data_IF_114468413443
#
_entry.id   IF_114468413443
#
_cell.length_a   1.000
_cell.length_b   1.000
_cell.length_c   1.000
_cell.angle_alpha   90.00
_cell.angle_beta   90.00
_cell.angle_gamma   90.00
#
_symmetry.space_group_name_H-M   'P 1'
#
loop_
_entity.id
_entity.type
_entity.pdbx_description
1 polymer ?
#
# COMPACT_ATOMS: atom_id res chain seq x y z
N UNK A 1 -7.05 -13.88 10.23
CA UNK A 1 -6.43 -13.82 8.89
C UNK A 1 -5.10 -12.69 9.48
N UNK A 2 -4.10 -12.58 9.95
CA UNK A 2 -3.61 -12.27 10.69
C UNK A 2 -2.36 -11.00 10.15
N UNK A 3 -2.79 -9.84 10.59
CA UNK A 3 -1.97 -8.74 10.63
C UNK A 3 -0.44 -9.00 10.80
N UNK A 4 0.51 -8.40 10.58
CA UNK A 4 2.00 -8.21 10.31
C UNK A 4 2.56 -8.53 12.02
N UNK A 5 1.73 -8.24 12.40
CA UNK A 5 2.10 -8.50 14.13
C UNK A 5 2.13 -9.84 14.52
N UNK A 6 1.52 -10.95 13.48
CA UNK A 6 1.59 -12.16 13.70
C UNK A 6 3.00 -12.89 13.43
N UNK A 7 3.74 -12.38 12.85
CA UNK A 7 4.97 -13.09 11.86
C UNK A 7 6.26 -12.40 12.29
N UNK A 8 6.27 -11.62 12.96
CA UNK A 8 7.45 -11.19 13.90
C UNK A 8 7.98 -12.05 14.80
N UNK A 9 8.84 -12.82 14.67
CA UNK A 9 9.84 -13.46 15.32
C UNK A 9 10.82 -12.64 15.43
N UNK A 10 11.74 -13.00 17.02
CA UNK A 10 12.76 -11.87 17.13
C UNK A 10 14.11 -12.58 16.12
N UNK A 11 13.83 -13.10 14.99
CA UNK A 11 15.03 -13.00 13.65
C UNK A 11 14.30 -12.75 12.40
N UNK A 12 12.99 -12.06 12.34
CA UNK A 12 12.04 -12.56 10.69
C UNK A 12 12.13 -13.78 9.63
N UNK A 13 12.36 -14.94 10.99
CA UNK A 13 12.29 -16.03 9.83
C UNK A 13 10.80 -16.34 9.44
N UNK A 14 10.16 -16.43 10.33
CA UNK A 14 9.10 -16.40 10.00
C UNK A 14 8.11 -15.77 8.84
N UNK A 15 8.30 -14.58 8.98
CA UNK A 15 8.28 -13.41 8.33
C UNK A 15 8.53 -14.05 6.11
N UNK A 16 10.25 -14.18 6.48
CA UNK A 16 10.38 -14.68 5.89
C UNK A 16 10.31 -15.90 4.69
N UNK A 17 9.46 -16.73 5.41
CA UNK A 17 9.18 -17.82 5.63
C UNK A 17 7.88 -17.75 4.47
N UNK A 18 6.98 -16.83 5.48
CA UNK A 18 5.45 -16.55 4.33
C UNK A 18 5.87 -15.56 3.27
N UNK A 19 6.66 -14.98 3.13
CA UNK A 19 6.74 -14.32 1.54
C UNK A 19 7.84 -15.40 0.88
N UNK A 20 8.56 -16.40 1.19
CA UNK A 20 8.99 -16.88 1.00
C UNK A 20 7.27 -18.35 0.10
N UNK A 21 7.06 -18.46 0.99
CA UNK A 21 5.62 -19.58 0.59
C UNK A 21 4.55 -18.52 -0.49
N UNK A 22 4.36 -17.32 -0.39
CA UNK A 22 3.64 -16.69 -1.06
C UNK A 22 3.98 -16.25 -2.52
N UNK A 23 5.67 -16.04 -2.93
CA UNK A 23 6.10 -16.24 -3.84
C UNK A 23 6.29 -17.36 -4.58
N UNK A 24 6.31 -18.50 -3.81
CA UNK A 24 6.33 -19.79 -4.38
C UNK A 24 5.24 -20.14 -5.05
N UNK A 25 4.07 -19.69 -4.24
CA UNK A 25 2.73 -20.06 -4.84
C UNK A 25 2.57 -18.68 -6.12
N UNK A 26 2.77 -18.11 -5.95
CA UNK A 26 2.73 -16.83 -7.07
C UNK A 26 3.55 -17.04 -8.66
N UNK A 27 4.58 -17.77 -7.87
CA UNK A 27 5.51 -18.09 -9.36
C UNK A 27 5.06 -19.19 -9.73
N UNK A 28 4.27 -20.35 -9.15
CA UNK A 28 3.62 -21.53 -9.72
C UNK A 28 2.51 -21.79 -10.26
N UNK A 29 1.25 -21.08 -10.19
CA UNK A 29 0.02 -20.18 -10.47
C UNK A 29 0.63 -19.44 -11.89
N UNK A 30 1.03 -18.47 -12.25
CA UNK A 30 1.77 -17.93 -12.89
C UNK A 30 2.31 -18.67 -14.45
N UNK A 31 3.17 -19.73 -13.94
CA UNK A 31 3.55 -20.48 -14.56
C UNK A 31 2.63 -21.43 -15.19
N UNK A 32 1.82 -21.55 -15.01
CA UNK A 32 0.67 -22.85 -15.62
C UNK A 32 -0.29 -22.49 -16.44
N UNK A 33 -0.96 -20.94 -16.47
CA UNK A 33 -1.51 -20.11 -17.03
C UNK A 33 -0.88 -19.52 -18.29
N UNK A 34 -2.08 -19.04 -19.16
CA UNK A 34 -1.13 -18.03 -20.34
C UNK A 34 -2.00 -16.41 -19.57
N UNK A 35 -1.19 -16.04 -18.26
CA UNK A 35 -0.94 -14.63 -17.87
C UNK A 35 -0.44 -13.96 -18.97
N UNK A 36 -0.94 -12.55 -18.64
CA UNK A 36 0.37 -11.30 -19.78
C UNK A 36 1.48 -11.01 -18.61
N UNK A 37 1.82 -10.16 -19.09
CA UNK A 37 2.87 -9.49 -18.08
C UNK A 37 2.09 -8.70 -17.26
N UNK A 38 1.44 -8.35 -17.02
CA UNK A 38 0.75 -6.94 -16.56
C UNK A 38 0.08 -8.24 -15.73
N UNK A 39 -1.44 -8.86 -15.74
CA UNK A 39 -1.67 -9.66 -14.77
C UNK A 39 -1.39 -10.29 -13.82
N UNK A 40 0.54 -10.95 -13.87
CA UNK A 40 1.59 -11.22 -12.71
C UNK A 40 2.17 -10.09 -12.26
N UNK A 41 2.15 -8.53 -12.74
CA UNK A 41 2.44 -7.71 -12.21
C UNK A 41 1.19 -7.16 -11.35
N UNK A 42 -0.02 -7.53 -11.31
CA UNK A 42 -0.92 -7.05 -10.92
C UNK A 42 -0.84 -7.71 -9.31
N UNK A 43 -0.58 -8.91 -9.35
CA UNK A 43 -0.53 -9.76 -8.49
C UNK A 43 1.07 -9.33 -7.42
N UNK A 44 1.56 -8.96 -7.89
CA UNK A 44 2.74 -7.71 -7.23
C UNK A 44 2.36 -6.69 -6.57
N UNK A 45 1.49 -5.87 -7.29
CA UNK A 45 0.63 -5.35 -6.54
C UNK A 45 -0.25 -5.44 -5.65
N UNK A 46 -0.82 -6.46 -5.33
CA UNK A 46 -1.43 -7.16 -4.04
C UNK A 46 -0.35 -7.66 -3.00
N UNK A 47 0.72 -8.00 -3.32
CA UNK A 47 1.39 -8.62 -1.99
C UNK A 47 2.13 -7.36 -1.71
N UNK A 48 2.57 -6.35 -2.66
CA UNK A 48 3.44 -4.73 -1.88
C UNK A 48 2.13 -4.12 -1.03
N UNK A 49 0.42 -3.85 -1.55
CA UNK A 49 -0.32 -3.75 -1.07
C UNK A 49 -0.30 -4.20 0.57
N UNK A 50 -0.57 -5.71 0.66
CA UNK A 50 -0.20 -6.18 2.31
C UNK A 50 0.90 -6.07 3.04
N UNK A 51 1.74 -6.11 2.43
CA UNK A 51 3.29 -5.85 2.90
C UNK A 51 4.25 -5.34 2.81
N UNK A 52 4.33 -4.24 2.23
CA UNK A 52 4.67 -2.99 2.04
C UNK A 52 3.71 -2.00 2.25
N UNK A 53 2.91 -1.30 3.09
CA UNK A 53 1.70 -0.32 2.89
C UNK A 53 2.05 0.72 2.78
N UNK A 54 1.71 1.86 2.01
CA UNK A 54 2.39 3.53 2.03
C UNK A 54 2.25 3.85 3.12
N UNK A 55 2.52 3.79 4.55
CA UNK A 55 2.14 4.63 6.28
C UNK A 55 3.77 4.88 6.18
N UNK A 56 3.41 5.74 7.44
CA UNK A 56 4.44 6.67 8.06
C UNK A 56 5.54 6.10 8.52
N UNK A 57 4.96 4.54 9.06
CA UNK A 57 6.23 3.50 9.92
C UNK A 57 6.78 3.11 8.54
N UNK A 58 6.83 2.73 7.13
CA UNK A 58 7.32 1.92 6.06
C UNK A 58 8.52 2.77 5.67
N UNK A 59 9.46 2.54 5.38
CA UNK A 59 10.80 2.87 4.89
C UNK A 59 10.36 3.69 3.97
N UNK A 60 11.57 4.75 3.18
CA UNK A 60 11.01 5.72 2.49
C UNK A 60 11.20 5.08 1.01
N UNK A 61 12.03 4.02 0.39
CA UNK A 61 12.08 3.37 -0.28
C UNK A 61 10.99 2.61 -0.55
N UNK A 62 10.26 1.53 0.32
CA UNK A 62 9.41 0.82 0.40
C UNK A 62 7.90 1.76 -0.03
N UNK A 63 7.41 2.65 0.56
CA UNK A 63 7.04 3.61 0.02
C UNK A 63 6.50 4.32 -1.36
N UNK A 64 7.86 4.24 -1.90
CA UNK A 64 8.09 5.04 -3.22
C UNK A 64 7.78 4.10 -4.21
N UNK A 65 8.37 2.58 -3.57
CA UNK A 65 7.96 1.05 -4.49
C UNK A 65 6.64 0.92 -4.56
N UNK A 66 5.99 1.18 -3.44
CA UNK A 66 4.36 0.68 -3.56
C UNK A 66 3.72 1.94 -4.27
N UNK A 67 3.78 3.44 -4.34
CA UNK A 67 3.01 4.02 -4.89
C UNK A 67 3.59 4.08 -6.19
N UNK A 68 4.81 3.73 -6.66
CA UNK A 68 4.73 3.44 -8.24
C UNK A 68 4.68 2.10 -8.85
N UNK A 69 4.25 0.93 -8.29
CA UNK A 69 3.83 -0.43 -8.89
C UNK A 69 1.89 0.33 -8.78
N UNK A 70 1.83 0.93 -7.78
CA UNK A 70 0.14 1.16 -8.24
C UNK A 70 -0.12 1.89 -9.53
N UNK A 71 0.64 2.93 -9.33
CA UNK A 71 0.58 3.99 -10.80
C UNK A 71 1.07 3.02 -12.21
N UNK A 72 2.31 2.32 -12.02
CA UNK A 72 2.55 1.30 -13.08
C UNK A 72 1.18 0.72 -13.81
N UNK A 73 0.26 0.02 -12.91
CA UNK A 73 -1.19 -1.14 -13.51
C UNK A 73 -1.89 -0.01 -13.61
N UNK A 74 -2.01 1.22 -13.64
CA UNK A 74 -3.05 2.41 -14.68
C UNK A 74 -2.29 2.86 -15.78
N UNK A 75 -1.01 2.51 -16.17
CA UNK A 75 -0.53 3.25 -17.13
C UNK A 75 -0.98 2.40 -18.41
N UNK A 76 -0.90 3.50 -19.51
CA UNK A 76 -0.83 2.91 -20.91
C UNK A 76 0.56 1.98 -21.04
N UNK A 77 0.27 1.30 -21.97
CA UNK A 77 1.50 0.38 -22.47
C UNK A 77 3.15 1.20 -22.51
N UNK A 78 2.61 1.91 -23.34
CA UNK A 78 3.95 3.17 -23.91
C UNK A 78 4.19 3.66 -22.81
N UNK A 79 3.56 4.27 -21.65
CA UNK A 79 4.18 4.93 -20.49
C UNK A 79 5.17 4.06 -19.69
N UNK A 80 4.17 2.63 -19.42
CA UNK A 80 4.99 1.48 -18.89
C UNK A 80 6.30 1.59 -19.45
N UNK A 81 6.45 0.98 -20.35
CA UNK A 81 7.78 0.57 -20.97
C UNK A 81 8.93 1.33 -20.78
N UNK A 82 8.51 2.59 -20.28
CA UNK A 82 9.29 3.96 -20.08
C UNK A 82 10.04 3.60 -18.40
N UNK A 83 8.94 2.88 -17.30
CA UNK A 83 8.93 2.78 -15.62
C UNK A 83 10.52 1.64 -15.57
N UNK A 84 11.12 2.22 -14.60
CA UNK A 84 12.78 1.31 -14.73
C UNK A 84 12.15 0.47 -13.71
N UNK A 85 11.03 0.58 -12.77
CA UNK A 85 10.26 -0.44 -11.86
C UNK A 85 9.55 -1.62 -13.10
N UNK A 86 9.10 -1.48 -13.97
CA UNK A 86 8.31 -2.70 -14.98
C UNK A 86 9.48 -2.84 -16.25
N UNK A 87 10.49 -2.09 -16.15
CA UNK A 87 11.31 -3.15 -17.07
C UNK A 87 11.91 -3.89 -16.21
N UNK A 88 12.49 -3.71 -14.63
CA UNK A 88 13.29 -4.73 -14.05
C UNK A 88 12.31 -6.02 -13.75
N UNK A 89 10.91 -5.74 -13.77
CA UNK A 89 9.76 -6.57 -13.45
C UNK A 89 9.76 -7.56 -15.12
N UNK A 90 9.87 -7.35 -16.16
CA UNK A 90 10.19 -7.66 -17.56
C UNK A 90 11.29 -8.53 -17.67
N UNK A 91 12.76 -8.25 -17.11
CA UNK A 91 13.55 -8.82 -17.32
C UNK A 91 13.98 -10.07 -15.93
N UNK A 92 13.25 -9.69 -15.19
CA UNK A 92 13.02 -11.09 -14.01
C UNK A 92 12.18 -12.31 -14.59
N UNK A 93 10.93 -11.89 -15.38
CA UNK A 93 10.34 -13.11 -16.00
C UNK A 93 10.83 -13.23 -16.78
N UNK A 94 11.51 -12.43 -17.98
CA UNK A 94 12.32 -13.29 -19.18
C UNK A 94 13.90 -13.96 -18.41
N UNK A 95 14.62 -13.69 -17.31
CA UNK A 95 14.99 -14.37 -16.76
C UNK A 95 14.55 -15.95 -16.13
N UNK A 96 13.44 -15.81 -15.73
CA UNK A 96 12.67 -17.40 -14.79
C UNK A 96 12.41 -18.21 -15.95
N UNK A 97 12.38 -17.24 -17.45
CA UNK A 97 11.47 -18.59 -18.29
C UNK A 97 12.55 -18.60 -18.85
N UNK A 98 13.77 -18.11 -19.48
CA UNK A 98 14.53 -18.10 -20.18
C UNK A 98 16.28 -17.74 -19.58
N UNK A 99 16.81 -18.65 -18.06
CA UNK A 99 17.78 -17.88 -17.49
C UNK A 99 18.99 -18.43 -18.02
N UNK A 100 19.45 -19.15 -19.05
CA UNK A 100 20.75 -19.42 -19.82
C UNK A 100 20.79 -18.43 -21.07
N UNK A 101 20.22 -17.64 -21.51
CA UNK A 101 20.22 -16.65 -22.65
C UNK A 101 20.41 -15.35 -22.28
N UNK A 102 20.14 -14.96 -20.60
CA UNK A 102 20.33 -13.68 -19.84
C UNK A 102 21.42 -13.60 -19.37
N UNK A 103 22.76 -13.46 -19.72
CA UNK A 103 23.35 -13.21 -18.84
C UNK A 103 23.43 -12.22 -18.12
N UNK A 104 23.89 -11.69 -16.66
CA UNK A 104 23.61 -11.03 -15.10
C UNK A 104 24.96 -10.76 -14.86
N UNK A 105 25.42 -9.85 -14.26
CA UNK A 105 26.92 -9.92 -13.53
C UNK A 105 27.00 -9.51 -12.00
N UNK A 106 26.20 -9.33 -11.50
CA UNK A 106 26.59 -8.98 -9.57
C UNK A 106 25.06 -9.26 -9.24
N UNK A 107 24.83 -9.86 -8.45
CA UNK A 107 23.93 -9.84 -7.31
C UNK A 107 24.10 -9.05 -6.28
N UNK A 108 23.05 -8.45 -5.84
CA UNK A 108 22.89 -7.45 -4.13
C UNK A 108 22.93 -8.17 -3.20
N UNK A 109 22.48 -9.69 -2.92
CA UNK A 109 22.54 -10.51 -1.50
C UNK A 109 24.21 -10.87 -1.62
N UNK A 110 25.13 -10.56 -2.34
CA UNK A 110 26.65 -10.75 -1.66
C UNK A 110 27.64 -10.10 -1.55
N UNK A 111 28.06 -10.34 -0.28
CA UNK A 111 28.81 -8.88 -0.01
C UNK A 111 30.32 -9.22 -0.70
N UNK A 112 30.83 -7.52 -1.26
CA UNK A 112 31.96 -7.93 -2.01
C UNK A 112 33.30 -8.76 -1.51
N UNK A 113 33.49 -9.66 -2.71
CA UNK A 113 34.33 -10.35 -2.04
C UNK A 113 33.97 -11.90 -1.36
N UNK A 114 32.18 -12.13 -1.44
CA UNK A 114 32.05 -13.01 -1.33
C UNK A 114 31.71 -14.30 -1.87
N UNK A 115 32.66 -15.33 -1.89
CA UNK A 115 32.06 -16.38 -3.20
C UNK A 115 31.23 -17.85 -2.18
N UNK A 116 30.39 -18.05 -3.18
CA UNK A 116 29.50 -18.63 -2.54
C UNK A 116 30.08 -20.44 -2.37
N UNK A 117 29.40 -20.84 -1.28
CA UNK A 117 30.43 -22.16 -1.26
C UNK A 117 30.77 -23.61 -2.46
N UNK A 118 31.59 -24.07 -2.59
CA UNK A 118 31.99 -25.05 -3.65
C UNK A 118 30.69 -25.89 -4.49
N UNK A 119 31.15 -25.05 -6.13
CA UNK A 119 30.32 -25.47 -7.20
C UNK A 119 30.26 -26.86 -7.67
N UNK A 120 30.44 -28.02 -7.05
CA UNK A 120 31.03 -28.90 -7.28
C UNK A 120 29.01 -29.94 -7.44
N UNK A 121 28.18 -29.22 -6.36
CA UNK A 121 27.43 -30.63 -6.44
C UNK A 121 26.87 -29.07 -7.82
N UNK A 122 26.45 -29.97 -9.20
CA UNK A 122 25.62 -29.27 -10.22
C UNK A 122 24.60 -29.13 -9.93
N UNK A 123 24.32 -28.20 -10.90
CA UNK A 123 22.83 -27.62 -10.68
C UNK A 123 22.19 -26.13 -10.05
N UNK A 124 23.22 -25.50 -9.17
CA UNK A 124 22.55 -24.61 -8.04
C UNK A 124 22.61 -22.96 -8.67
N UNK A 125 23.46 -22.59 -8.76
CA UNK A 125 23.75 -20.65 -9.24
C UNK A 125 24.48 -20.42 -9.62
N UNK A 126 24.72 -20.52 -11.35
CA UNK A 126 25.44 -19.93 -11.84
C UNK A 126 24.80 -18.33 -12.87
N UNK A 127 23.53 -18.63 -12.33
CA UNK A 127 22.57 -17.22 -12.92
C UNK A 127 22.80 -16.41 -11.75
N UNK A 128 23.13 -15.56 -11.85
CA UNK A 128 22.48 -14.72 -10.29
C UNK A 128 21.39 -13.78 -11.25
N UNK A 129 20.34 -13.48 -10.50
CA UNK A 129 19.53 -12.69 -10.29
C UNK A 129 19.28 -11.36 -10.78
N UNK A 130 18.56 -10.81 -11.51
CA UNK A 130 18.87 -9.24 -11.97
C UNK A 130 18.90 -8.16 -11.03
N UNK A 131 19.12 -7.69 -10.61
CA UNK A 131 19.65 -5.95 -10.00
C UNK A 131 18.80 -5.17 -10.15
N UNK A 132 17.80 -4.59 -9.30
CA UNK A 132 17.11 -3.53 -9.82
C UNK A 132 18.31 -2.45 -9.90
N UNK A 133 18.38 -2.02 -11.56
CA UNK A 133 19.62 -1.26 -12.05
C UNK A 133 19.37 0.33 -11.27
N UNK A 134 17.80 1.03 -11.16
CA UNK A 134 17.59 2.24 -10.18
C UNK A 134 16.78 1.71 -9.00
N UNK A 135 16.79 3.06 -8.18
CA UNK A 135 16.04 2.43 -7.16
C UNK A 135 14.78 3.32 -7.15
N UNK A 136 13.04 2.92 -7.01
CA UNK A 136 12.16 3.25 -7.18
C UNK A 136 11.83 5.02 -7.05
N UNK A 137 11.67 6.08 -8.02
CA UNK A 137 11.61 7.07 -8.05
C UNK A 137 10.57 7.97 -6.96
N UNK A 138 11.40 8.86 -6.60
CA UNK A 138 10.54 9.71 -5.23
C UNK A 138 8.92 9.81 -5.31
N UNK A 139 8.15 9.42 -4.55
CA UNK A 139 6.42 9.95 -4.78
C UNK A 139 6.98 11.19 -4.89
N UNK A 140 5.56 11.90 -5.29
CA UNK A 140 4.87 13.05 -5.36
C UNK A 140 4.91 13.52 -4.01
N UNK A 141 5.37 14.78 -3.80
CA UNK A 141 5.03 14.97 -2.19
C UNK A 141 3.11 15.73 -2.28
N UNK A 142 2.46 15.60 -1.29
CA UNK A 142 1.07 15.69 -1.28
C UNK A 142 0.89 17.37 -1.17
N UNK A 143 0.13 18.01 -2.15
CA UNK A 143 0.16 19.10 -1.82
C UNK A 143 -0.85 20.00 -1.07
N UNK A 144 -0.04 20.00 -0.10
CA UNK A 144 -0.81 20.86 1.35
C UNK A 144 -1.24 22.42 1.36
N UNK A 145 -2.64 22.55 0.99
CA UNK A 145 -3.51 23.88 0.61
C UNK A 145 -3.04 24.60 1.98
N UNK A 146 -2.95 25.53 2.14
CA UNK A 146 -2.29 26.77 3.00
C UNK A 146 -3.58 27.32 3.95
N UNK A 147 -4.71 27.01 3.50
CA UNK A 147 -6.37 27.94 3.53
C UNK A 147 -7.07 26.38 4.38
N UNK A 148 -6.80 25.10 4.35
CA UNK A 148 -7.56 24.05 4.81
C UNK A 148 -8.39 24.67 6.01
N UNK A 149 -9.83 24.06 6.76
CA UNK A 149 -10.67 24.14 7.59
C UNK A 149 -9.58 23.42 8.36
N UNK A 150 -9.45 23.68 10.11
CA UNK A 150 -9.06 22.70 10.81
C UNK A 150 -9.85 21.40 11.88
N UNK A 151 -9.43 20.79 12.45
CA UNK A 151 -10.58 19.92 13.21
C UNK A 151 -9.91 19.57 14.69
N UNK A 152 -10.57 19.56 15.85
CA UNK A 152 -10.00 19.18 16.55
C UNK A 152 -9.94 17.56 16.87
N UNK A 153 -9.46 16.83 18.13
CA UNK A 153 -9.60 15.72 17.95
C UNK A 153 -11.25 14.86 17.40
N UNK A 154 -12.36 14.99 18.29
CA UNK A 154 -13.39 14.51 18.69
C UNK A 154 -14.24 15.00 16.97
N UNK A 155 -14.06 16.18 16.26
CA UNK A 155 -14.56 16.62 15.00
C UNK A 155 -13.74 15.39 13.72
N UNK A 156 -12.37 15.65 14.60
CA UNK A 156 -11.65 14.73 13.07
C UNK A 156 -12.61 13.41 13.78
N UNK A 157 -12.46 12.39 14.20
CA UNK A 157 -12.89 11.39 14.45
C UNK A 157 -14.54 11.14 14.16
N UNK A 158 -15.23 11.95 14.46
CA UNK A 158 -16.70 11.81 13.87
C UNK A 158 -16.63 12.43 12.08
N UNK A 159 -15.62 13.09 11.62
CA UNK A 159 -15.47 13.13 9.76
C UNK A 159 -15.33 11.53 9.89
N UNK A 160 -13.79 10.85 10.36
CA UNK A 160 -14.01 9.92 9.84
C UNK A 160 -14.96 8.68 9.84
N UNK A 161 -15.55 8.88 10.65
CA UNK A 161 -16.99 7.73 10.76
C UNK A 161 -17.76 8.23 9.94
N UNK A 162 -18.49 9.37 10.29
CA UNK A 162 -19.44 10.18 8.88
C UNK A 162 -19.58 9.50 7.26
N UNK A 163 -17.76 10.30 6.89
CA UNK A 163 -17.19 9.70 5.80
C UNK A 163 -17.16 8.22 5.62
N UNK A 164 -17.12 7.30 6.64
CA UNK A 164 -17.34 5.56 6.34
C UNK A 164 -18.48 4.78 6.39
N UNK A 165 -19.22 6.21 7.16
CA UNK A 165 -21.13 5.64 6.96
C UNK A 165 -21.99 5.93 5.56
N UNK A 166 -21.09 7.09 5.47
CA UNK A 166 -22.11 7.72 3.74
C UNK A 166 -21.57 7.05 2.70
N UNK A 167 -20.05 5.96 2.92
CA UNK A 167 -19.75 5.24 2.12
C UNK A 167 -20.19 4.24 2.09
N UNK A 168 -20.38 2.99 3.24
CA UNK A 168 -21.37 2.54 3.65
C UNK A 168 -23.14 2.08 2.50
N UNK A 169 -23.21 3.50 2.99
CA UNK A 169 -24.55 3.61 2.56
C UNK A 169 -25.17 3.79 0.50
N UNK A 170 -23.85 3.94 0.58
CA UNK A 170 -23.39 3.93 -1.40
C UNK A 170 -23.23 2.47 -1.78
N UNK A 171 -22.49 1.67 -0.73
CA UNK A 171 -21.94 0.00 -1.62
C UNK A 171 -21.96 -0.69 0.58
N UNK A 172 -23.18 -1.46 0.32
CA UNK A 172 -23.49 -2.67 0.86
C UNK A 172 -22.76 -3.47 1.38
N UNK A 173 -21.64 -3.01 1.55
CA UNK A 173 -20.55 -4.23 1.66
C UNK A 173 -20.86 -4.87 3.45
N UNK A 174 -20.97 -6.08 3.83
CA UNK A 174 -20.98 -6.25 5.20
C UNK A 174 -19.66 -5.92 6.02
N UNK A 175 -18.41 -6.08 5.13
CA UNK A 175 -17.35 -6.24 6.38
C UNK A 175 -16.79 -4.39 6.51
N UNK A 176 -17.84 -3.31 5.51
CA UNK A 176 -17.57 -1.89 6.53
C UNK A 176 -18.61 -2.05 7.37
N UNK A 177 -19.85 -2.77 6.85
CA UNK A 177 -21.15 -2.66 8.15
C UNK A 177 -20.50 -3.02 9.52
N UNK A 178 -19.62 -4.56 9.50
CA UNK A 178 -18.90 -4.75 10.33
C UNK A 178 -18.44 -3.86 11.63
N UNK A 179 -17.63 -3.18 10.56
CA UNK A 179 -16.35 -2.60 11.06
C UNK A 179 -16.66 -1.20 11.50
N UNK A 180 -18.06 -0.75 11.17
CA UNK A 180 -18.74 0.52 11.71
C UNK A 180 -19.16 -0.02 12.81
N UNK A 181 -20.43 -0.90 12.91
CA UNK A 181 -20.33 -1.19 14.44
C UNK A 181 -20.16 -1.90 15.38
N UNK A 182 -19.13 -2.45 15.08
CA UNK A 182 -17.36 -2.40 16.13
C UNK A 182 -17.14 -0.73 16.77
N UNK A 183 -17.05 0.26 15.85
CA UNK A 183 -16.17 1.36 15.95
C UNK A 183 -17.46 2.82 16.77
N UNK A 184 -18.61 2.37 16.42
CA UNK A 184 -19.45 3.49 17.16
C UNK A 184 -20.27 2.69 18.39
N UNK A 185 -19.90 1.70 18.90
CA UNK A 185 -20.40 0.74 20.31
C UNK A 185 -19.47 1.73 21.43
N UNK A 186 -20.21 2.77 22.38
CA UNK A 186 -20.29 3.47 23.25
C UNK A 186 -19.58 2.58 24.37
N UNK A 187 -18.13 3.55 24.81
CA UNK A 187 -17.59 2.63 26.09
C UNK A 187 -15.80 3.51 26.09
N UNK A 188 -15.23 3.73 27.14
CA UNK A 188 -13.79 3.92 27.38
C UNK A 188 -13.00 2.58 26.79
N UNK A 189 -13.40 1.29 26.32
CA UNK A 189 -13.16 0.66 25.60
C UNK A 189 -13.07 0.68 23.84
N UNK A 190 -13.54 1.27 23.43
CA UNK A 190 -13.61 1.59 21.86
C UNK A 190 -11.68 1.87 21.37
N UNK A 191 -11.49 0.78 20.91
CA UNK A 191 -10.33 0.78 20.41
C UNK A 191 -9.56 1.25 19.06
N UNK A 192 -10.86 1.96 18.34
CA UNK A 192 -10.66 2.57 17.22
C UNK A 192 -10.73 3.72 17.53
N UNK A 193 -10.86 4.21 18.19
CA UNK A 193 -11.13 5.77 19.52
C UNK A 193 -9.63 6.36 19.53
N UNK A 194 -9.60 4.96 20.30
CA UNK A 194 -7.89 5.11 21.00
C UNK A 194 -6.77 4.94 19.98
N UNK A 195 -7.14 4.50 19.16
CA UNK A 195 -6.20 4.35 17.83
C UNK A 195 -5.56 5.57 17.14
N UNK A 196 -7.02 5.77 16.73
CA UNK A 196 -7.15 7.25 16.15
C UNK A 196 -6.88 8.64 17.03
N UNK A 197 -6.93 8.43 18.21
CA UNK A 197 -6.33 9.66 19.30
C UNK A 197 -4.83 9.78 19.28
N UNK A 198 -4.39 8.30 19.22
CA UNK A 198 -2.27 8.34 19.07
C UNK A 198 -2.16 8.94 18.09
N UNK A 199 -2.94 8.61 17.00
CA UNK A 199 -2.61 9.13 15.54
C UNK A 199 -2.80 10.60 15.40
N UNK A 200 -4.04 11.15 15.82
CA UNK A 200 -3.89 12.45 15.60
C UNK A 200 -3.14 13.29 16.66
N UNK A 201 -2.73 12.84 17.77
CA UNK A 201 -2.13 13.43 18.87
C UNK A 201 -0.38 13.67 17.86
N UNK A 202 0.09 12.88 17.82
CA UNK A 202 1.36 12.62 16.28
C UNK A 202 1.36 13.39 15.35
N UNK A 203 0.28 13.89 14.27
CA UNK A 203 -0.36 14.57 13.47
C UNK A 203 -0.14 15.67 13.98
N UNK A 204 -1.35 16.57 14.93
CA UNK A 204 -1.71 17.76 15.58
C UNK A 204 -0.58 18.71 16.15
N UNK A 205 0.21 17.47 16.86
CA UNK A 205 1.29 17.82 17.69
C UNK A 205 1.08 19.04 18.83
N UNK A 206 1.80 20.21 19.38
CA UNK A 206 1.14 21.02 19.65
C UNK A 206 -0.11 22.08 19.93
N UNK A 207 -0.28 22.30 18.89
CA UNK A 207 -1.45 22.83 18.13
C UNK A 207 -3.08 22.00 18.12
N UNK A 208 -3.55 20.84 19.06
CA UNK A 208 -4.20 20.03 18.61
C UNK A 208 -4.94 20.00 18.45
N UNK A 209 -5.10 20.36 16.81
CA UNK A 209 -5.61 21.17 15.88
C UNK A 209 -5.26 20.18 14.21
N UNK A 210 -5.28 19.66 13.67
CA UNK A 210 -5.15 19.44 12.35
C UNK A 210 -6.27 19.93 11.19
N UNK A 211 -5.20 19.98 10.03
CA UNK A 211 -5.57 20.38 8.85
C UNK A 211 -6.84 18.86 8.17
N UNK A 212 -7.87 19.95 7.61
CA UNK A 212 -9.05 18.62 6.78
C UNK A 212 -8.13 17.90 6.09
N UNK A 213 -7.40 18.29 5.10
CA UNK A 213 -6.18 17.18 4.34
C UNK A 213 -5.15 16.04 5.50
N UNK A 214 -4.62 16.60 6.54
CA UNK A 214 -3.93 15.77 7.36
C UNK A 214 -5.16 14.83 7.95
N UNK A 215 -6.01 15.17 8.37
CA UNK A 215 -7.20 14.37 8.58
C UNK A 215 -7.96 13.18 7.84
N UNK A 216 -7.32 13.27 6.42
CA UNK A 216 -7.71 12.55 5.37
C UNK A 216 -6.27 11.64 5.27
N UNK A 217 -5.34 12.03 5.68
CA UNK A 217 -4.14 11.24 5.17
C UNK A 217 -3.81 10.50 6.46
N UNK A 218 -4.38 10.74 7.63
CA UNK A 218 -4.55 9.82 8.88
C UNK A 218 -5.95 8.53 8.49
N UNK A 219 -6.93 9.00 8.00
CA UNK A 219 -7.73 8.52 7.32
C UNK A 219 -7.39 6.98 6.41
N UNK A 220 -6.68 7.47 5.68
CA UNK A 220 -5.65 6.79 4.54
C UNK A 220 -4.67 5.98 5.51
N UNK A 221 -3.50 6.28 6.17
CA UNK A 221 -3.00 5.27 6.43
C UNK A 221 -3.83 4.34 7.72
N UNK A 222 -4.70 4.73 8.12
CA UNK A 222 -6.11 3.38 8.32
C UNK A 222 -6.38 2.76 7.84
N UNK A 223 -6.84 2.64 6.47
CA UNK A 223 -7.13 1.95 5.56
C UNK A 223 -6.60 1.35 5.07
N UNK A 224 -5.08 1.55 4.93
CA UNK A 224 -3.91 1.04 4.05
C UNK A 224 -4.00 0.15 5.39
N UNK A 225 -3.89 -0.06 6.20
CA UNK A 225 -3.50 -1.05 7.86
C UNK A 225 -4.68 -2.13 8.08
N UNK A 226 -6.12 -1.22 8.03
CA UNK A 226 -7.08 -2.03 8.11
C UNK A 226 -7.82 -2.89 7.01
N UNK A 227 -7.67 -2.56 5.59
CA UNK A 227 -8.68 -2.40 4.45
C UNK A 227 -7.53 -2.37 3.55
N UNK A 228 -6.22 -3.21 3.17
CA UNK A 228 -5.86 -2.87 2.43
C UNK A 228 -6.33 -2.99 0.89
N UNK A 229 -5.88 -2.18 -0.29
CA UNK A 229 -6.17 -3.08 -1.54
C UNK A 229 -5.62 -4.10 -2.10
N UNK A 230 -5.77 -5.69 -1.09
CA UNK A 230 -5.29 -7.05 -1.82
C UNK A 230 -6.59 -7.79 -1.70
N UNK A 231 -6.31 -8.75 -2.45
CA UNK A 231 -7.34 -9.87 -2.57
C UNK A 231 -8.58 -10.32 -1.13
N UNK A 232 -7.74 -9.98 -0.30
CA UNK A 232 -8.58 -10.51 1.30
C UNK A 232 -10.18 -9.67 1.16
N UNK A 233 -9.64 -8.65 1.16
CA UNK A 233 -10.87 -7.70 1.53
C UNK A 233 -12.02 -7.36 0.40
N UNK A 234 -13.33 -7.33 0.50
CA UNK A 234 -14.45 -6.77 -0.38
C UNK A 234 -14.24 -5.82 -0.95
N UNK A 235 -14.74 -5.85 -2.66
CA UNK A 235 -14.13 -4.91 -3.54
C UNK A 235 -14.60 -3.71 -3.67
N UNK A 236 -15.53 -3.54 -2.45
CA UNK A 236 -16.03 -1.70 -1.94
C UNK A 236 -14.78 -1.32 -1.09
N UNK A 237 -13.92 -1.89 0.14
CA UNK A 237 -13.33 -1.77 0.44
C UNK A 237 -11.92 -1.68 0.58
N UNK A 238 -11.71 -2.50 -0.90
CA UNK A 238 -10.26 -2.06 -1.74
C UNK A 238 -10.26 -0.63 -2.84
N UNK A 239 -11.67 -0.58 -3.26
CA UNK A 239 -12.08 0.52 -3.85
C UNK A 239 -11.66 1.89 -3.07
N UNK A 240 -12.28 1.46 -1.85
CA UNK A 240 -12.22 2.94 -0.80
C UNK A 240 -10.59 3.22 -0.67
N UNK A 241 -9.78 2.59 -0.13
CA UNK A 241 -8.82 2.51 -0.16
C UNK A 241 -7.77 3.12 -1.37
N UNK A 242 -8.23 2.13 -2.35
CA UNK A 242 -7.55 2.64 -3.53
C UNK A 242 -8.33 4.48 -4.02
N UNK A 243 -9.72 5.13 -3.71
CA UNK A 243 -9.98 6.04 -3.97
C UNK A 243 -9.28 7.32 -3.05
N UNK A 244 -8.88 7.19 -1.77
CA UNK A 244 -8.45 7.35 -1.00
C UNK A 244 -6.49 8.08 -1.06
N UNK A 245 -6.13 6.82 -1.93
CA UNK A 245 -4.85 6.60 -1.88
C UNK A 245 -4.69 7.60 -3.41
N UNK A 246 -5.67 8.12 -4.44
CA UNK A 246 -5.75 8.96 -5.83
C UNK A 246 -6.14 10.07 -5.56
N UNK A 247 -6.83 10.63 -4.36
CA UNK A 247 -7.24 11.77 -3.96
C UNK A 247 -6.22 12.42 -3.22
N UNK A 248 -5.42 12.06 -2.25
CA UNK A 248 -4.51 12.35 -1.83
C UNK A 248 -3.47 13.18 -2.49
N UNK A 249 -2.86 12.33 -3.27
CA UNK A 249 -2.02 12.72 -4.34
C UNK A 249 -2.02 13.81 -5.52
N UNK A 250 -3.80 13.66 -5.49
CA UNK A 250 -4.35 14.95 -6.99
C UNK A 250 -3.41 16.27 -6.12
N UNK A 251 -3.60 17.19 -7.18
CA UNK A 251 -3.22 18.44 -7.26
C UNK A 251 -4.64 19.45 -6.33
N UNK A 252 -4.80 20.45 -5.80
CA UNK A 252 -6.02 20.63 -5.03
C UNK A 252 -7.28 20.74 -5.81
N UNK A 253 -6.95 21.48 -7.02
CA UNK A 253 -7.84 21.93 -8.36
C UNK A 253 -8.79 20.63 -8.61
N UNK A 254 -8.25 19.49 -8.45
CA UNK A 254 -8.27 18.24 -8.92
C UNK A 254 -8.99 17.56 -8.02
N UNK A 255 -8.68 17.45 -6.95
CA UNK A 255 -9.05 16.62 -5.56
C UNK A 255 -10.68 17.31 -4.88
N UNK A 256 -10.46 18.91 -5.16
CA UNK A 256 -12.16 19.08 -4.70
C UNK A 256 -13.76 18.73 -5.63
N UNK A 257 -13.08 18.35 -6.97
CA UNK A 257 -13.54 17.44 -7.89
C UNK A 257 -14.29 15.63 -7.91
N UNK A 258 -13.72 15.01 -7.10
CA UNK A 258 -13.24 13.96 -6.68
C UNK A 258 -14.80 13.70 -5.73
N UNK A 259 -15.07 12.68 -6.19
CA UNK A 259 -16.73 11.93 -5.25
C UNK A 259 -16.29 12.00 -3.58
N UNK A 260 -15.14 11.17 -3.21
CA UNK A 260 -14.20 11.43 -2.25
C UNK A 260 -14.24 12.62 -1.65
N UNK A 261 -13.62 13.27 -1.76
CA UNK A 261 -13.45 14.90 -1.61
C UNK A 261 -14.62 15.47 -0.73
N UNK A 262 -15.49 15.31 -2.24
CA UNK A 262 -17.28 15.81 -1.37
C UNK A 262 -17.74 15.36 -0.73
N UNK A 263 -17.74 14.29 -0.68
CA UNK A 263 -18.06 13.18 0.98
C UNK A 263 -17.46 13.70 2.00
N UNK A 264 -16.42 13.62 2.00
CA UNK A 264 -15.53 14.24 3.26
C UNK A 264 -15.37 15.29 3.50
N UNK A 265 -15.73 16.31 2.77
CA UNK A 265 -16.29 17.52 2.74
C UNK A 265 -17.44 18.00 3.50
N UNK A 266 -18.29 17.42 3.07
CA UNK A 266 -19.62 17.19 3.70
C UNK A 266 -19.68 16.81 4.48
N UNK A 267 -18.89 15.59 4.94
CA UNK A 267 -19.01 15.26 6.96
C UNK A 267 -17.85 16.23 7.51
N UNK A 268 -17.36 16.86 6.88
CA UNK A 268 -16.20 18.10 7.76
C UNK A 268 -17.39 19.13 8.08
N UNK A 269 -18.39 19.54 7.06
CA UNK A 269 -19.12 20.45 7.27
C UNK A 269 -20.51 19.76 8.72
N UNK A 270 -20.55 18.96 8.63
CA UNK A 270 -21.30 18.75 9.59
C UNK A 270 -20.98 18.22 10.80
N UNK A 271 -19.63 18.34 10.90
CA UNK A 271 -18.61 18.19 12.22
C UNK A 271 -18.62 19.46 12.98
N UNK A 272 -18.93 20.59 12.22
CA UNK A 272 -18.39 21.72 12.44
C UNK A 272 -19.69 22.41 12.75
N UNK A 273 -20.93 22.29 12.70
CA UNK A 273 -22.07 22.40 13.03
C UNK A 273 -22.32 21.90 14.37
#
# INVERSE_FOLDING_TARGET
MGSVTLWRNDNDELFDQAIAEDWHAFFSDVSNEDHTLLESFQAVKQFVNEYLPDIAETTSVSRNLTYRIRMICEMSEAQRDQEPVWQNWVATVNWITNPNVVPVNESPFLKKGQSLPNPKKKGFRKNQFPVAQVLPAPRPEIPLASNLEKLDLTQSYHVFMNSLTHYQATDSSRELGDFLQKSSADGEDNQEYLYWEDTFSRFSRKEKLADVLKTLLMMWEYVEIEFPDNALHAQPLRKLSYEIWKTVYMPHSQRVQTKLWQNWSAAVHQALE
#
